data_IF_899637807469
#
_entry.id   IF_899637807469
#
_cell.length_a   1.000
_cell.length_b   1.000
_cell.length_c   1.000
_cell.angle_alpha   90.00
_cell.angle_beta   90.00
_cell.angle_gamma   90.00
#
_symmetry.space_group_name_H-M   'P 1'
#
loop_
_entity.id
_entity.type
_entity.pdbx_description
1 polymer ?
#
# COMPACT_ATOMS: atom_id res chain seq x y z
N UNK A 1 -16.17 5.67 6.72
CA UNK A 1 -14.61 6.74 8.34
C UNK A 1 -14.50 7.87 7.06
N UNK A 2 -14.64 8.75 7.07
CA UNK A 2 -14.71 9.41 6.09
C UNK A 2 -13.18 10.43 6.14
N UNK A 3 -12.01 10.34 5.14
CA UNK A 3 -10.86 10.78 5.39
C UNK A 3 -10.92 12.12 5.07
N UNK A 4 -10.95 12.88 6.23
CA UNK A 4 -10.63 14.26 6.40
C UNK A 4 -9.74 14.26 5.39
N UNK A 5 -10.25 14.95 4.14
CA UNK A 5 -8.36 15.33 3.14
C UNK A 5 -8.18 17.14 3.84
N UNK A 6 -7.40 16.96 4.10
CA UNK A 6 -6.84 18.66 4.27
C UNK A 6 -6.30 18.74 3.47
N UNK A 7 -7.41 19.88 2.53
CA UNK A 7 -6.39 20.57 1.51
C UNK A 7 -4.98 21.00 2.11
N UNK A 8 -4.02 20.41 1.08
CA UNK A 8 -2.02 20.69 1.97
C UNK A 8 -2.08 21.92 1.01
N UNK A 9 -2.76 22.55 0.47
CA UNK A 9 -2.21 23.58 -0.08
C UNK A 9 -3.04 25.18 1.00
N UNK A 10 -3.75 24.92 1.95
CA UNK A 10 -4.18 25.45 2.75
C UNK A 10 -2.99 26.26 3.48
N UNK A 11 -2.70 27.63 3.25
CA UNK A 11 -1.88 28.37 3.94
C UNK A 11 -1.51 28.38 5.62
N UNK A 12 -2.54 28.07 6.19
CA UNK A 12 -2.99 28.34 7.07
C UNK A 12 -2.42 26.55 8.24
N UNK A 13 -2.34 25.62 7.25
CA UNK A 13 -1.30 24.82 8.29
C UNK A 13 0.07 24.82 8.31
N UNK A 14 0.53 25.98 7.27
CA UNK A 14 2.36 26.52 7.67
C UNK A 14 2.05 27.17 8.89
N UNK A 15 0.92 27.88 9.37
CA UNK A 15 1.27 28.16 11.01
C UNK A 15 0.44 27.83 11.94
N UNK A 16 -0.51 26.57 11.61
CA UNK A 16 -0.54 25.75 12.80
C UNK A 16 0.26 24.82 13.03
N UNK A 17 0.32 24.35 14.34
CA UNK A 17 0.90 22.89 14.68
C UNK A 17 0.31 22.33 14.19
N UNK A 18 0.83 21.12 13.56
CA UNK A 18 0.57 19.66 12.73
C UNK A 18 1.34 18.44 13.62
N UNK A 19 0.21 17.70 14.45
CA UNK A 19 0.71 16.51 15.00
C UNK A 19 0.44 15.18 13.72
N UNK A 20 1.28 14.58 13.26
CA UNK A 20 0.55 13.37 13.04
C UNK A 20 0.52 12.46 13.16
N UNK A 21 -0.44 11.53 12.70
CA UNK A 21 -0.73 10.12 14.38
C UNK A 21 -1.42 9.13 13.07
N UNK A 22 -0.29 7.89 12.99
CA UNK A 22 -0.87 6.40 12.51
C UNK A 22 -1.03 6.85 10.85
N UNK A 23 -0.12 7.72 10.15
CA UNK A 23 -0.31 7.89 8.12
C UNK A 23 1.07 7.33 7.94
N UNK A 24 0.59 7.13 6.74
CA UNK A 24 1.98 6.82 6.01
C UNK A 24 2.70 7.53 5.10
N UNK A 25 4.42 8.16 5.66
CA UNK A 25 4.77 8.56 5.64
C UNK A 25 4.52 9.14 4.08
N UNK A 26 4.29 8.08 3.02
CA UNK A 26 4.08 8.96 1.51
C UNK A 26 2.13 8.80 1.62
N UNK A 27 1.77 9.87 0.41
CA UNK A 27 0.48 10.59 0.58
C UNK A 27 -0.01 10.28 -1.53
N UNK A 28 -1.06 10.05 -1.94
CA UNK A 28 -1.31 10.47 -3.03
C UNK A 28 -1.54 12.24 -3.24
N UNK A 29 -1.20 12.60 -4.39
CA UNK A 29 -1.35 13.99 -4.34
C UNK A 29 -2.96 13.85 -5.67
N UNK A 30 -4.10 14.20 -4.73
CA UNK A 30 -5.07 14.00 -5.56
C UNK A 30 -5.57 15.01 -6.91
N UNK A 31 -6.30 14.28 -7.56
CA UNK A 31 -6.55 14.74 -8.77
C UNK A 31 -6.79 16.23 -8.96
N UNK A 32 -6.37 16.93 -9.90
CA UNK A 32 -6.73 18.16 -9.63
C UNK A 32 -7.89 18.92 -9.96
N UNK A 33 -9.26 17.66 -10.50
CA UNK A 33 -10.51 17.75 -11.24
C UNK A 33 -11.10 16.80 -10.91
N UNK A 34 -12.12 16.52 -10.62
CA UNK A 34 -13.30 15.69 -10.30
C UNK A 34 -13.56 14.45 -11.41
N UNK A 35 -12.89 14.94 -13.14
CA UNK A 35 -13.32 14.40 -14.29
C UNK A 35 -12.33 13.21 -14.85
N UNK A 36 -11.35 12.95 -13.66
CA UNK A 36 -10.38 12.05 -14.26
C UNK A 36 -11.03 10.81 -13.84
N UNK A 37 -11.13 10.01 -15.15
CA UNK A 37 -11.27 8.41 -14.78
C UNK A 37 -10.10 8.17 -13.86
N UNK A 38 -10.42 7.03 -12.72
CA UNK A 38 -9.52 6.59 -11.66
C UNK A 38 -8.94 5.37 -11.91
N UNK A 39 -9.62 4.52 -13.16
CA UNK A 39 -9.08 3.46 -13.32
C UNK A 39 -8.19 2.96 -14.34
N UNK A 40 -7.57 4.74 -14.99
CA UNK A 40 -6.23 4.99 -16.05
C UNK A 40 -5.53 5.98 -15.09
N UNK A 41 -5.74 6.81 -13.92
CA UNK A 41 -5.09 7.76 -13.37
C UNK A 41 -3.95 6.81 -12.84
N UNK A 42 -2.65 7.69 -13.38
CA UNK A 42 -1.17 6.96 -12.66
C UNK A 42 -1.14 8.31 -11.58
N UNK A 43 -1.42 8.23 -10.17
CA UNK A 43 -1.04 9.37 -9.73
C UNK A 43 0.43 9.73 -9.35
N UNK A 44 0.72 11.09 -8.11
CA UNK A 44 1.76 11.07 -7.77
C UNK A 44 1.73 10.87 -6.70
N UNK A 45 2.93 10.66 -5.68
CA UNK A 45 3.19 10.64 -4.10
C UNK A 45 3.90 11.88 -3.69
N UNK A 46 3.11 12.25 -2.78
CA UNK A 46 4.26 13.39 -1.78
C UNK A 46 4.79 12.43 -1.03
N UNK A 47 6.05 12.98 -0.16
CA UNK A 47 6.63 12.58 0.82
C UNK A 47 6.70 13.75 2.14
N UNK A 48 5.81 12.96 3.16
CA UNK A 48 5.41 14.02 4.19
C UNK A 48 6.64 15.13 4.78
N UNK A 49 7.70 14.26 4.96
CA UNK A 49 8.84 14.67 5.34
C UNK A 49 10.01 15.87 4.23
N UNK A 50 9.88 15.88 2.88
CA UNK A 50 10.23 16.55 1.95
C UNK A 50 9.81 17.67 1.53
N UNK A 51 8.69 17.23 0.97
CA UNK A 51 7.34 18.34 0.39
C UNK A 51 7.00 18.98 1.28
N UNK A 52 6.43 18.60 2.68
CA UNK A 52 5.98 19.53 3.46
C UNK A 52 7.17 19.78 4.50
N UNK A 53 8.14 20.45 4.20
CA UNK A 53 9.11 21.01 4.81
C UNK A 53 9.04 22.22 5.67
N UNK A 54 8.41 22.78 4.96
CA UNK A 54 8.02 23.93 5.49
C UNK A 54 6.46 24.28 6.23
N UNK A 55 5.74 22.70 6.77
CA UNK A 55 4.73 22.84 7.47
C UNK A 55 5.63 23.03 8.78
N UNK A 56 4.41 23.07 10.22
CA UNK A 56 4.55 23.63 11.32
C UNK A 56 4.17 21.96 11.52
N UNK A 57 5.45 20.88 11.51
CA UNK A 57 4.82 19.54 11.92
C UNK A 57 6.15 19.44 13.17
N UNK A 58 4.88 19.36 14.08
CA UNK A 58 5.68 19.17 15.36
C UNK A 58 5.73 17.67 15.96
N UNK A 59 5.02 16.80 15.74
CA UNK A 59 5.47 15.23 16.08
C UNK A 59 4.59 14.52 15.28
N UNK A 60 4.32 13.40 15.63
CA UNK A 60 3.56 12.24 15.19
C UNK A 60 4.10 11.33 14.97
N UNK A 61 3.74 9.73 14.63
CA UNK A 61 4.29 8.99 13.98
C UNK A 61 3.99 8.27 12.81
N UNK A 62 4.74 8.32 11.38
CA UNK A 62 4.67 7.73 10.03
C UNK A 62 4.68 6.64 10.04
N UNK A 63 4.02 6.29 9.28
CA UNK A 63 4.65 4.51 9.12
C UNK A 63 5.54 4.62 7.46
N UNK A 64 5.99 3.56 7.12
CA UNK A 64 7.29 3.57 5.84
C UNK A 64 6.72 2.03 5.59
N UNK A 65 6.73 1.77 4.30
CA UNK A 65 6.26 0.81 3.95
C UNK A 65 7.41 0.28 3.08
N UNK A 66 8.83 0.25 3.66
CA UNK A 66 10.17 -0.43 2.82
C UNK A 66 9.60 -1.48 1.60
N UNK A 67 9.53 -0.94 0.80
CA UNK A 67 9.49 -2.03 -0.78
C UNK A 67 11.05 -2.23 -1.09
N UNK A 68 12.16 -1.65 -0.33
CA UNK A 68 13.59 -2.22 -0.64
C UNK A 68 13.54 -3.63 -0.03
N UNK A 69 13.18 -3.35 1.12
CA UNK A 69 13.46 -4.93 2.49
C UNK A 69 12.68 -6.21 1.72
N UNK A 70 11.14 -5.74 1.55
CA UNK A 70 10.39 -6.23 0.61
C UNK A 70 11.39 -7.15 -0.31
N UNK A 71 11.88 -6.50 -1.12
CA UNK A 71 12.43 -7.14 -2.59
C UNK A 71 13.04 -7.73 -1.75
N UNK A 72 14.33 -7.14 -0.98
CA UNK A 72 15.76 -8.42 -0.37
C UNK A 72 15.17 -9.36 0.10
N UNK A 73 13.62 -9.32 0.64
CA UNK A 73 13.41 -10.66 1.62
C UNK A 73 12.74 -11.54 0.18
N UNK A 74 12.23 -11.23 -0.79
CA UNK A 74 11.68 -12.26 -1.75
C UNK A 74 12.82 -12.62 -2.72
N UNK A 75 13.65 -12.01 -2.73
CA UNK A 75 15.23 -12.35 -3.11
C UNK A 75 16.13 -13.33 -2.41
N UNK A 76 15.82 -13.32 -0.83
CA UNK A 76 16.24 -14.24 -0.15
C UNK A 76 15.81 -15.82 0.13
N UNK A 77 14.45 -15.79 -0.12
CA UNK A 77 13.72 -16.97 0.05
C UNK A 77 13.77 -17.32 -1.14
N UNK A 78 13.49 -16.79 -2.60
CA UNK A 78 13.45 -16.71 -4.06
C UNK A 78 14.63 -16.27 -5.13
N UNK A 79 15.86 -17.09 -4.68
CA UNK A 79 16.92 -16.10 -5.51
C UNK A 79 16.73 -16.04 -6.94
N UNK A 80 15.89 -17.42 -7.28
CA UNK A 80 15.78 -17.28 -8.78
C UNK A 80 14.88 -16.84 -9.53
N UNK A 81 13.54 -16.16 -8.77
CA UNK A 81 12.28 -15.51 -9.07
C UNK A 81 12.00 -14.21 -9.53
N UNK A 82 11.84 -13.67 -10.69
CA UNK A 82 12.21 -12.33 -11.28
C UNK A 82 10.85 -11.23 -11.83
N UNK A 83 9.73 -12.74 -11.52
CA UNK A 83 8.30 -11.81 -11.63
C UNK A 83 7.57 -11.88 -10.55
N UNK A 84 7.49 -10.35 -10.47
CA UNK A 84 6.50 -10.00 -9.55
C UNK A 84 5.10 -9.41 -9.75
N UNK A 85 3.94 -9.88 -9.03
CA UNK A 85 2.66 -9.37 -8.84
C UNK A 85 2.05 -8.69 -7.94
N UNK A 86 1.85 -7.61 -7.74
CA UNK A 86 1.14 -6.27 -6.68
C UNK A 86 -0.12 -6.54 -6.71
N UNK A 87 -1.40 -6.74 -5.42
CA UNK A 87 -2.16 -6.47 -5.54
C UNK A 87 -2.55 -5.26 -4.28
N UNK A 88 -2.98 -4.83 -5.18
CA UNK A 88 -4.04 -3.52 -4.41
C UNK A 88 -5.09 -3.36 -4.90
N UNK A 89 -6.26 -2.83 -3.52
CA UNK A 89 -7.64 -2.47 -3.85
C UNK A 89 -7.65 -1.22 -4.41
N UNK A 90 -9.40 -0.83 -4.65
CA UNK A 90 -9.65 0.56 -5.01
C UNK A 90 -9.87 1.27 -3.98
N UNK A 91 -8.78 1.25 -2.84
CA UNK A 91 -9.24 2.39 -1.76
C UNK A 91 -7.86 3.34 -2.36
N UNK A 92 -7.82 4.47 -1.25
CA UNK A 92 -6.87 5.49 -1.39
C UNK A 92 -5.36 4.44 -0.60
N UNK A 93 -5.87 4.36 0.13
CA UNK A 93 -4.19 3.21 0.75
C UNK A 93 -3.90 2.05 -0.10
N UNK A 94 -4.82 1.19 -0.89
CA UNK A 94 -4.24 0.46 -1.99
C UNK A 94 -4.01 1.28 -2.84
N UNK A 95 -4.17 2.32 -3.51
CA UNK A 95 -3.96 3.04 -4.56
C UNK A 95 -2.15 3.54 -4.01
N UNK A 96 -1.98 4.00 -2.80
CA UNK A 96 -0.96 4.79 -2.53
C UNK A 96 0.30 3.61 -2.66
N UNK A 97 0.00 2.24 -1.98
CA UNK A 97 0.78 1.18 -1.58
C UNK A 97 1.33 1.08 -3.36
N UNK A 98 0.53 1.03 -4.19
CA UNK A 98 0.50 0.85 -5.25
C UNK A 98 1.44 1.54 -6.81
N UNK A 99 1.18 3.08 -6.10
CA UNK A 99 2.00 3.98 -6.79
C UNK A 99 3.34 3.57 -6.25
N UNK A 100 3.54 3.50 -4.72
CA UNK A 100 5.11 4.04 -4.34
C UNK A 100 5.46 2.54 -4.41
N UNK A 101 4.69 0.98 -4.89
CA UNK A 101 5.38 -0.24 -4.95
C UNK A 101 6.29 0.47 -6.63
N UNK A 102 5.17 0.71 -7.72
CA UNK A 102 5.80 0.97 -8.71
C UNK A 102 6.54 1.84 -8.81
N UNK A 103 6.91 2.66 -8.12
CA UNK A 103 8.34 3.80 -8.54
C UNK A 103 9.52 3.21 -7.50
N UNK A 104 8.86 2.45 -6.47
CA UNK A 104 10.63 1.76 -5.74
C UNK A 104 10.66 0.70 -6.90
N UNK A 105 10.02 0.22 -7.73
CA UNK A 105 10.71 -0.98 -8.89
C UNK A 105 11.33 -0.61 -9.86
N UNK A 106 11.55 0.57 -9.95
CA UNK A 106 12.59 1.32 -11.02
C UNK A 106 14.07 1.33 -10.67
N UNK A 107 14.10 0.82 -9.46
CA UNK A 107 15.34 0.54 -8.84
C UNK A 107 16.03 -0.99 -8.54
N UNK A 108 15.02 -1.77 -9.66
CA UNK A 108 14.90 -2.86 -9.04
C UNK A 108 14.63 -3.62 -10.86
N UNK A 109 15.30 -3.21 -11.85
CA UNK A 109 15.15 -3.23 -13.59
C UNK A 109 14.90 -5.01 -14.05
N UNK A 110 15.83 -5.84 -13.31
CA UNK A 110 15.61 -7.45 -13.28
C UNK A 110 14.51 -8.05 -12.91
N UNK A 111 13.67 -7.35 -12.22
CA UNK A 111 12.41 -7.64 -11.96
C UNK A 111 11.00 -7.32 -13.02
N UNK A 112 10.33 -7.63 -13.25
CA UNK A 112 8.99 -7.41 -14.30
C UNK A 112 8.09 -7.29 -12.85
N UNK A 113 7.02 -6.44 -13.20
CA UNK A 113 5.88 -6.44 -11.96
C UNK A 113 4.78 -6.18 -13.29
N UNK A 114 3.86 -6.94 -12.75
CA UNK A 114 2.43 -6.70 -12.88
C UNK A 114 1.69 -6.40 -11.82
N UNK A 115 0.42 -5.90 -11.96
CA UNK A 115 -0.56 -5.32 -11.04
C UNK A 115 -2.08 -6.04 -11.05
N UNK A 116 -2.24 -6.61 -10.05
CA UNK A 116 -3.72 -6.91 -9.87
C UNK A 116 -4.78 -5.95 -9.27
N UNK A 117 -5.25 -5.45 -10.01
CA UNK A 117 -5.79 -3.76 -9.66
C UNK A 117 -7.03 -3.67 -9.62
N UNK A 118 -7.68 -3.15 -8.09
CA UNK A 118 -8.89 -3.48 -7.84
C UNK A 118 -9.48 -2.25 -8.31
N UNK A 119 -8.97 -1.53 -8.97
CA UNK A 119 -10.10 -0.22 -9.88
C UNK A 119 -10.59 -0.78 -10.99
N UNK A 120 -10.11 -1.76 -11.42
CA UNK A 120 -10.23 -2.74 -12.53
C UNK A 120 -10.61 -4.09 -12.53
N UNK A 121 -10.58 -4.66 -11.26
CA UNK A 121 -11.02 -6.05 -11.09
C UNK A 121 -12.03 -5.74 -9.81
N UNK A 122 -12.86 -7.46 -10.36
CA UNK A 122 -13.63 -7.22 -9.02
C UNK A 122 -12.93 -8.58 -8.09
N UNK A 123 -13.56 -8.64 -6.97
CA UNK A 123 -12.55 -10.01 -6.40
C UNK A 123 -13.00 -11.57 -6.91
N UNK A 124 -13.57 -11.67 -8.00
CA UNK A 124 -14.01 -13.00 -8.68
C UNK A 124 -12.82 -12.73 -9.72
N UNK A 125 -12.47 -12.01 -10.59
CA UNK A 125 -11.15 -11.08 -11.42
C UNK A 125 -10.07 -11.80 -10.83
N UNK A 126 -9.76 -11.45 -9.53
CA UNK A 126 -8.34 -11.22 -8.90
C UNK A 126 -8.44 -12.79 -8.91
N UNK A 127 -9.18 -13.81 -8.23
CA UNK A 127 -9.33 -15.10 -7.46
C UNK A 127 -8.92 -15.87 -9.18
N UNK A 128 -9.92 -15.82 -9.98
CA UNK A 128 -9.72 -16.22 -11.25
C UNK A 128 -8.16 -15.80 -12.18
N UNK A 129 -7.98 -15.01 -12.20
CA UNK A 129 -6.65 -14.82 -12.50
C UNK A 129 -5.04 -15.17 -11.09
N UNK A 130 -5.57 -15.21 -9.94
CA UNK A 130 -4.45 -16.11 -9.15
C UNK A 130 -4.32 -17.80 -9.05
N UNK A 131 -5.58 -17.82 -9.75
CA UNK A 131 -5.27 -19.49 -9.96
C UNK A 131 -4.92 -19.88 -11.54
N UNK A 132 -4.83 -19.02 -12.27
CA UNK A 132 -3.94 -19.49 -13.27
C UNK A 132 -2.78 -18.41 -13.52
N UNK A 133 -2.38 -17.89 -12.18
CA UNK A 133 -0.84 -17.58 -12.27
C UNK A 133 -0.05 -18.73 -11.97
N UNK A 134 1.50 -18.22 -12.10
CA UNK A 134 2.41 -19.61 -12.34
C UNK A 134 3.15 -19.26 -11.44
N UNK A 135 3.02 -20.70 -10.84
CA UNK A 135 4.15 -20.76 -9.24
C UNK A 135 5.07 -20.33 -9.39
N UNK A 136 5.71 -19.79 -10.58
CA UNK A 136 7.29 -18.92 -10.50
C UNK A 136 7.04 -17.19 -10.71
N UNK A 137 5.63 -17.09 -10.18
CA UNK A 137 5.58 -15.28 -9.93
C UNK A 137 5.60 -15.35 -8.35
N UNK A 138 5.83 -14.44 -7.90
CA UNK A 138 5.89 -13.79 -6.51
C UNK A 138 4.63 -13.34 -6.08
N UNK A 139 3.65 -13.21 -5.27
CA UNK A 139 2.21 -11.98 -4.97
C UNK A 139 2.84 -11.56 -3.72
N UNK A 140 2.59 -9.82 -4.31
CA UNK A 140 3.16 -8.97 -3.51
C UNK A 140 1.21 -8.44 -2.82
N UNK A 141 0.79 -8.46 -1.48
CA UNK A 141 -0.23 -7.99 -1.14
C UNK A 141 0.02 -6.75 -0.56
N UNK A 142 -1.02 -5.43 -0.94
CA UNK A 142 -0.43 -4.11 -0.11
C UNK A 142 -1.65 -4.58 0.76
N UNK A 143 -2.94 -4.30 -0.04
CA UNK A 143 -4.42 -4.05 0.74
C UNK A 143 -5.43 -4.87 -0.39
N UNK A 144 -6.48 -5.67 0.37
CA UNK A 144 -8.21 -5.92 -0.71
C UNK A 144 -8.88 -5.68 0.49
N UNK A 145 -9.87 -4.55 0.16
CA UNK A 145 -11.04 -3.94 0.69
C UNK A 145 -11.89 -3.33 -0.08
N UNK A 146 -11.71 -2.83 -1.10
CA UNK A 146 -12.74 -2.82 -1.82
C UNK A 146 -12.15 -2.78 -3.25
N UNK A 147 -13.38 -3.47 -4.19
CA UNK A 147 -12.92 -3.54 -6.00
C UNK A 147 -13.27 -2.73 -6.57
N UNK A 148 -13.49 -3.29 -8.25
CA UNK A 148 -13.90 -2.09 -9.24
C UNK A 148 -15.66 -2.00 -8.76
N UNK A 149 -16.31 -2.73 -7.87
CA UNK A 149 -17.78 -3.15 -7.73
C UNK A 149 -18.26 -1.85 -6.83
N UNK A 150 -16.73 -1.31 -5.94
CA UNK A 150 -17.07 -0.26 -4.65
C UNK A 150 -17.84 -0.75 -3.43
N UNK A 151 -17.63 -1.87 -3.62
CA UNK A 151 -17.77 -2.73 -2.28
C UNK A 151 -17.15 -3.06 -1.59
N UNK A 152 -17.11 -2.53 -0.24
CA UNK A 152 -16.46 -3.13 0.63
C UNK A 152 -16.57 -4.55 1.01
N UNK A 153 -15.38 -5.08 1.19
CA UNK A 153 -15.62 -6.23 1.14
C UNK A 153 -15.21 -6.38 2.83
N UNK A 154 -15.92 -7.02 3.96
CA UNK A 154 -15.79 -7.57 5.23
C UNK A 154 -15.15 -8.39 5.39
N UNK A 155 -14.93 -9.42 4.96
CA UNK A 155 -14.34 -11.03 5.04
C UNK A 155 -12.96 -10.71 4.65
N UNK A 156 -12.14 -11.73 5.48
CA UNK A 156 -10.65 -12.02 4.89
C UNK A 156 -10.44 -12.36 3.58
N UNK A 157 -10.66 -11.87 2.57
CA UNK A 157 -10.58 -12.00 1.40
C UNK A 157 -8.97 -12.35 0.86
N UNK A 158 -8.31 -11.58 1.27
CA UNK A 158 -6.53 -12.32 1.54
C UNK A 158 -6.36 -13.48 1.46
N UNK A 159 -7.41 -14.37 2.67
CA UNK A 159 -7.41 -15.20 3.36
C UNK A 159 -7.80 -16.40 2.56
N UNK A 160 -8.93 -15.88 1.59
CA UNK A 160 -9.15 -16.62 0.38
C UNK A 160 -8.70 -17.03 -0.38
N UNK A 161 -8.20 -15.82 -0.54
CA UNK A 161 -7.22 -15.63 -2.06
C UNK A 161 -5.88 -16.55 -1.73
N UNK A 162 -5.29 -17.02 -0.54
CA UNK A 162 -3.98 -17.70 0.03
C UNK A 162 -4.42 -19.25 -0.39
N UNK A 163 -6.11 -19.48 -0.06
CA UNK A 163 -6.55 -21.04 -0.18
C UNK A 163 -6.74 -21.33 -1.06
N UNK A 164 -6.94 -20.62 -1.88
CA UNK A 164 -7.29 -20.60 -3.09
C UNK A 164 -6.07 -20.59 -4.49
N UNK A 165 -4.63 -20.72 -4.25
CA UNK A 165 -3.48 -20.72 -4.59
C UNK A 165 -2.34 -21.16 -3.97
N UNK A 166 -2.88 -22.76 -3.75
CA UNK A 166 -2.03 -23.38 -2.44
C UNK A 166 -0.03 -23.29 -3.33
N UNK A 167 0.73 -23.34 -2.76
CA UNK A 167 2.17 -22.94 -3.38
C UNK A 167 2.35 -21.78 -3.86
N UNK A 168 1.50 -20.92 -3.91
CA UNK A 168 1.84 -19.80 -4.40
C UNK A 168 2.43 -19.08 -3.18
N UNK A 169 4.08 -18.55 -3.46
CA UNK A 169 4.04 -17.29 -2.59
C UNK A 169 3.90 -15.84 -1.98
N UNK A 170 3.37 -15.79 -1.26
CA UNK A 170 3.08 -14.57 -0.92
C UNK A 170 3.29 -13.71 0.25
N UNK A 171 3.51 -12.53 -0.48
CA UNK A 171 4.83 -11.78 0.93
C UNK A 171 3.39 -10.78 0.95
N UNK A 172 3.60 -9.77 1.94
CA UNK A 172 2.56 -8.58 2.47
C UNK A 172 3.93 -7.52 3.10
N UNK A 173 3.32 -6.53 2.69
CA UNK A 173 3.91 -5.01 2.72
C UNK A 173 3.57 -4.49 3.32
N UNK A 174 2.45 -4.66 4.27
CA UNK A 174 1.84 -3.69 5.12
C UNK A 174 1.38 -4.64 6.74
N UNK A 175 2.12 -5.42 6.89
CA UNK A 175 2.30 -7.21 7.82
C UNK A 175 0.02 -7.50 7.99
N UNK A 176 -0.47 -7.02 6.79
CA UNK A 176 -1.69 -8.02 6.63
C UNK A 176 -1.33 -9.67 6.68
N UNK A 177 -2.00 -10.67 7.24
CA UNK A 177 -1.63 -11.55 7.02
C UNK A 177 -0.21 -12.08 7.80
N UNK A 178 0.43 -11.33 8.35
CA UNK A 178 1.48 -12.36 9.15
C UNK A 178 1.49 -13.16 10.34
N UNK A 179 2.00 -14.22 10.08
CA UNK A 179 1.63 -15.36 11.06
C UNK A 179 0.31 -16.22 10.66
N UNK A 180 -0.35 -16.00 9.52
CA UNK A 180 -1.31 -16.86 8.53
C UNK A 180 -1.22 -16.91 7.14
N UNK A 181 -1.24 -16.31 6.31
CA UNK A 181 -1.27 -16.92 4.80
C UNK A 181 0.42 -16.17 4.40
N UNK A 182 0.70 -15.16 5.34
CA UNK A 182 1.66 -14.18 4.05
C UNK A 182 3.01 -15.28 4.81
N UNK A 183 3.87 -15.68 3.61
CA UNK A 183 4.97 -16.68 3.69
C UNK A 183 6.06 -15.54 4.61
N UNK A 184 5.95 -14.10 4.38
CA UNK A 184 6.84 -13.15 5.40
C UNK A 184 6.73 -11.71 4.59
N UNK A 185 7.08 -10.79 4.98
CA UNK A 185 6.69 -9.36 4.72
C UNK A 185 7.79 -8.23 5.86
N UNK A 186 7.82 -7.33 5.11
CA UNK A 186 8.37 -6.05 5.94
C UNK A 186 7.83 -5.21 5.78
N UNK A 187 7.05 -4.76 6.69
CA UNK A 187 5.65 -4.04 7.02
C UNK A 187 5.92 -3.08 8.40
N UNK A 188 5.17 -2.04 8.70
CA UNK A 188 5.09 -0.94 9.60
C UNK A 188 4.52 -2.16 10.80
N UNK A 189 4.86 -1.18 11.71
CA UNK A 189 4.38 -2.15 13.36
C UNK A 189 3.89 -0.87 13.90
N UNK A 190 2.36 -1.28 14.20
CA UNK A 190 1.35 -0.38 14.76
C UNK A 190 1.21 0.13 15.97
N UNK A 191 1.57 -1.05 16.53
CA UNK A 191 1.80 -1.36 18.16
C UNK A 191 2.30 0.21 18.54
N UNK A 192 1.98 0.25 20.08
CA UNK A 192 2.26 1.44 20.58
C UNK A 192 2.43 3.25 19.89
N UNK A 193 1.60 3.10 18.82
CA UNK A 193 1.86 4.53 18.12
C UNK A 193 0.94 5.37 18.46
N UNK A 194 -0.27 5.14 19.28
CA UNK A 194 -1.25 5.92 19.92
C UNK A 194 -0.39 6.24 21.08
N UNK A 195 0.34 5.74 22.44
CA UNK A 195 0.94 6.25 23.32
C UNK A 195 1.69 6.71 22.98
N UNK A 196 2.56 6.52 21.91
CA UNK A 196 4.07 7.80 21.25
C UNK A 196 3.40 9.21 21.05
N UNK A 197 2.23 9.27 20.23
CA UNK A 197 1.28 10.21 20.15
C UNK A 197 0.79 11.20 21.10
N UNK A 198 0.12 10.43 22.35
CA UNK A 198 -0.58 10.34 23.61
C UNK A 198 1.10 11.70 24.63
N UNK A 199 1.96 11.18 24.91
CA UNK A 199 3.44 10.90 25.20
C UNK A 199 4.05 12.19 24.66
N UNK A 200 3.63 12.92 23.28
CA UNK A 200 4.21 14.57 23.28
C UNK A 200 3.53 15.21 23.02
N UNK A 201 2.17 15.00 23.32
CA UNK A 201 0.59 16.13 23.76
C UNK A 201 1.28 16.49 25.11
N UNK A 202 1.48 16.38 25.56
CA UNK A 202 2.18 16.51 27.48
C UNK A 202 3.52 17.03 27.23
#
# INVERSE_FOLDING_TARGET
AGSAYVSIDDARLKKTPVLMSMRGRQILKLPENDSIDLSSWSPRIYDLMSDFSDYNIIGGTLFDYNVEENIKLIRFFYPKRRSLVFLSDNSWGGLTMRTMFENEMNKFPDYSLRFLDGRKLTFTDVNDSLKKMPLTDVLVVGSWRIDKSNRFVVKNTTHEFAQSTPGLPMFSISSIGFGYWSLAGYGPTYVNSGSIVGNQLV
#
